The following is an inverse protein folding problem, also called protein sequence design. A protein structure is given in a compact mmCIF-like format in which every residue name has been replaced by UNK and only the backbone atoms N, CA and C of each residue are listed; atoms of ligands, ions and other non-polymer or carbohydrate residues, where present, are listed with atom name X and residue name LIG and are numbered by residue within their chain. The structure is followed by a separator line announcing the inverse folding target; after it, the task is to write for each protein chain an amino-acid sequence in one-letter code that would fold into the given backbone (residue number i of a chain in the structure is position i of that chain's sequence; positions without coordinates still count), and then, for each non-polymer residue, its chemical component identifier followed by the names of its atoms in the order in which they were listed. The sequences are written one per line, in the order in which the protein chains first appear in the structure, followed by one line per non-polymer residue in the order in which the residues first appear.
data_IF_822281975164
#
_entry.id   IF_822281975164
#
_cell.length_a   1.000
_cell.length_b   1.000
_cell.length_c   1.000
_cell.angle_alpha   90.00
_cell.angle_beta   90.00
_cell.angle_gamma   90.00
#
_symmetry.space_group_name_H-M   'P 1'
#
loop_
_entity.id
_entity.type
_entity.pdbx_description
1 polymer ?
#
# COMPACT_ATOMS: atom_id res chain seq x y z
N UNK A 1 -20.36 -3.35 0.39
CA UNK A 1 -19.41 -5.24 0.45
C UNK A 1 -20.73 -6.18 0.62
N UNK A 2 -22.10 -5.82 -0.13
CA UNK A 2 -22.96 -7.16 0.32
C UNK A 2 -22.97 -8.01 -0.35
N UNK A 3 -22.62 -8.33 -1.28
CA UNK A 3 -22.91 -9.81 -1.82
C UNK A 3 -20.89 -10.48 -0.36
N UNK A 4 -20.14 -9.98 -0.75
CA UNK A 4 -18.73 -10.53 0.39
C UNK A 4 -19.35 -11.18 1.67
N UNK A 5 -19.69 -9.69 2.05
CA UNK A 5 -20.82 -9.72 4.05
C UNK A 5 -21.79 -10.82 3.78
N UNK A 6 -22.55 -11.15 2.40
CA UNK A 6 -23.82 -11.87 3.19
C UNK A 6 -23.14 -13.44 2.56
N UNK A 7 -22.38 -13.72 1.50
CA UNK A 7 -21.94 -15.08 1.58
C UNK A 7 -20.67 -15.75 1.85
N UNK A 8 -19.56 -14.72 2.06
CA UNK A 8 -18.22 -15.38 1.98
C UNK A 8 -17.63 -15.90 0.87
N UNK A 9 -16.48 -16.59 0.84
CA UNK A 9 -16.32 -17.79 -0.25
C UNK A 9 -15.11 -16.98 -1.16
N UNK A 10 -15.17 -16.01 -0.51
CA UNK A 10 -13.96 -14.87 -1.54
C UNK A 10 -12.68 -14.97 -0.82
N UNK A 11 -11.71 -15.43 -1.93
CA UNK A 11 -10.07 -15.44 -0.96
C UNK A 11 -9.50 -13.65 -1.32
N UNK A 12 -9.71 -13.28 -2.04
CA UNK A 12 -9.43 -11.78 -2.70
C UNK A 12 -10.61 -10.52 -2.46
N UNK A 13 -10.19 -9.34 -1.88
CA UNK A 13 -11.11 -8.45 -2.00
C UNK A 13 -10.25 -6.95 -3.16
N UNK A 14 -10.73 -6.60 -4.23
CA UNK A 14 -10.30 -5.57 -4.70
C UNK A 14 -11.13 -4.45 -4.18
N UNK A 15 -10.33 -3.12 -4.06
CA UNK A 15 -10.66 -1.91 -3.98
C UNK A 15 -10.03 -0.86 -4.78
N UNK A 16 -10.99 -0.14 -6.09
CA UNK A 16 -10.48 0.51 -7.38
C UNK A 16 -11.13 1.87 -6.27
N UNK A 17 -10.28 2.92 -7.02
CA UNK A 17 -10.55 4.19 -6.94
C UNK A 17 -11.56 4.12 -8.34
N UNK A 18 -11.65 5.86 -8.31
CA UNK A 18 -12.17 6.22 -9.94
C UNK A 18 -11.06 6.63 -10.95
N UNK A 19 -9.77 5.39 -11.23
CA UNK A 19 -8.53 5.70 -11.77
C UNK A 19 -8.85 4.39 -13.28
N UNK A 20 -7.99 5.61 -13.84
CA UNK A 20 -7.87 4.87 -15.38
C UNK A 20 -6.60 3.37 -15.24
N UNK A 21 -7.24 1.60 -15.79
CA UNK A 21 -6.50 1.04 -15.23
C UNK A 21 -7.42 -0.26 -16.54
N UNK A 22 -6.70 -1.11 -16.72
CA UNK A 22 -6.92 -2.08 -17.83
C UNK A 22 -7.18 -3.19 -17.13
N UNK A 23 -7.78 -4.03 -17.51
CA UNK A 23 -8.67 -5.61 -16.86
C UNK A 23 -7.06 -6.48 -16.52
N UNK A 24 -6.07 -6.23 -17.45
CA UNK A 24 -4.32 -7.14 -17.28
C UNK A 24 -3.82 -6.25 -16.23
N UNK A 25 -4.14 -5.51 -16.13
CA UNK A 25 -3.51 -4.64 -14.92
C UNK A 25 -4.06 -5.15 -13.63
N UNK A 26 -5.10 -5.40 -13.59
CA UNK A 26 -6.12 -6.27 -12.42
C UNK A 26 -5.95 -7.66 -12.29
N UNK A 27 -5.89 -8.53 -13.48
CA UNK A 27 -4.99 -9.83 -13.18
C UNK A 27 -3.79 -9.86 -12.69
N UNK A 28 -2.38 -8.81 -13.28
CA UNK A 28 -1.10 -8.70 -12.59
C UNK A 28 -0.63 -8.29 -10.93
N UNK A 29 -2.46 -7.46 -11.07
CA UNK A 29 -2.25 -6.97 -9.29
C UNK A 29 -2.36 -8.45 -8.80
N UNK A 30 -3.27 -9.19 -9.09
CA UNK A 30 -4.07 -10.13 -8.34
C UNK A 30 -2.86 -11.36 -7.75
N UNK A 31 -2.06 -11.76 -9.20
CA UNK A 31 -1.08 -12.27 -9.15
C UNK A 31 0.39 -11.73 -8.53
N UNK A 32 0.36 -10.74 -8.26
CA UNK A 32 1.56 -10.09 -7.43
C UNK A 32 1.99 -10.94 -6.36
N UNK A 33 2.90 -11.61 -6.13
CA UNK A 33 3.95 -12.55 -5.52
C UNK A 33 3.15 -14.23 -6.33
N UNK A 34 2.99 -13.97 -7.17
CA UNK A 34 2.15 -15.87 -7.27
C UNK A 34 0.78 -15.72 -6.52
N UNK A 35 0.24 -14.42 -5.82
CA UNK A 35 -0.65 -15.06 -5.06
C UNK A 35 -0.51 -14.62 -3.48
N UNK A 36 0.52 -14.66 -3.27
CA UNK A 36 1.40 -14.68 -2.27
C UNK A 36 1.85 -13.46 -1.32
N UNK A 37 0.46 -12.81 -0.87
CA UNK A 37 0.65 -11.31 -0.17
C UNK A 37 -0.92 -11.65 0.96
N UNK A 38 -0.16 -10.15 1.87
CA UNK A 38 -1.67 -10.03 2.51
C UNK A 38 -2.75 -8.74 1.97
N UNK A 39 -1.65 -7.54 1.70
CA UNK A 39 -2.10 -6.83 0.97
C UNK A 39 -1.21 -6.04 -0.35
N UNK A 40 -1.53 -5.94 -1.86
CA UNK A 40 -1.25 -5.57 -2.81
C UNK A 40 -1.58 -4.17 -3.39
N UNK A 41 -0.79 -3.34 -4.22
CA UNK A 41 -1.58 -2.46 -4.42
C UNK A 41 -0.69 -1.88 -5.24
N UNK A 42 -1.61 -1.33 -6.66
CA UNK A 42 -0.58 -0.45 -7.80
C UNK A 42 0.29 0.68 -7.67
N UNK A 43 0.50 1.68 -8.22
CA UNK A 43 1.12 2.65 -8.48
C UNK A 43 0.03 3.54 -9.14
N UNK A 44 -0.48 4.85 -8.56
CA UNK A 44 -1.02 5.87 -9.30
C UNK A 44 0.05 7.29 -10.01
N UNK A 45 -0.07 7.64 -11.07
CA UNK A 45 0.58 8.66 -11.38
C UNK A 45 0.00 9.90 -11.87
N UNK A 46 0.74 11.55 -11.47
CA UNK A 46 0.03 12.22 -11.86
C UNK A 46 0.65 12.82 -12.90
N UNK A 47 0.86 14.94 -12.39
CA UNK A 47 1.70 15.56 -12.96
C UNK A 47 3.52 15.72 -12.94
N UNK A 48 3.41 15.42 -10.99
CA UNK A 48 4.68 15.52 -10.78
C UNK A 48 5.33 13.95 -10.32
N UNK A 49 4.93 12.69 -11.38
CA UNK A 49 5.27 11.10 -11.13
C UNK A 49 4.29 11.01 -10.07
N UNK A 50 5.14 10.22 -8.49
CA UNK A 50 4.01 8.90 -8.16
C UNK A 50 2.92 10.07 -6.99
N UNK A 51 2.17 10.03 -7.56
CA UNK A 51 0.82 10.16 -6.68
C UNK A 51 0.63 9.71 -5.51
N UNK A 52 -0.51 10.07 -4.69
CA UNK A 52 -1.06 9.78 -3.51
C UNK A 52 0.48 9.46 -2.21
N UNK A 53 1.43 10.39 -2.24
CA UNK A 53 2.45 9.95 -1.65
C UNK A 53 2.49 9.84 0.20
N UNK A 54 0.85 10.91 0.44
CA UNK A 54 0.65 10.75 1.49
C UNK A 54 0.03 9.28 2.34
N UNK A 55 -0.50 8.22 1.45
CA UNK A 55 -0.82 6.87 1.82
C UNK A 55 0.53 5.79 1.76
N UNK A 56 1.48 5.99 0.62
CA UNK A 56 2.63 4.74 0.61
C UNK A 56 3.58 5.40 1.57
N UNK A 57 4.13 3.77 1.87
CA UNK A 57 4.85 4.18 3.05
C UNK A 57 5.95 2.99 2.26
N UNK A 58 7.47 3.23 2.60
CA UNK A 58 8.56 2.26 2.10
C UNK A 58 8.40 1.17 3.53
N UNK A 59 9.16 0.15 3.18
CA UNK A 59 9.17 -1.37 4.44
C UNK A 59 9.04 -0.73 5.88
N UNK A 60 9.63 0.63 5.93
CA UNK A 60 10.88 0.79 7.30
C UNK A 60 9.54 1.81 7.81
N UNK A 61 8.22 2.09 6.61
CA UNK A 61 7.87 2.79 7.34
C UNK A 61 7.66 4.55 6.92
N UNK A 62 8.75 4.80 6.21
CA UNK A 62 9.11 5.98 5.80
C UNK A 62 8.43 6.36 4.36
N UNK A 63 7.82 7.47 4.55
CA UNK A 63 7.28 8.37 2.78
C UNK A 63 7.89 7.97 1.87
N UNK A 64 7.63 7.89 0.89
CA UNK A 64 8.46 7.56 -0.24
C UNK A 64 8.51 8.48 -1.28
N UNK A 65 9.53 8.83 -2.24
CA UNK A 65 9.80 9.79 -2.90
C UNK A 65 9.49 10.22 -4.35
N UNK A 66 8.64 11.55 -4.64
CA UNK A 66 7.34 11.37 -5.79
C UNK A 66 8.05 11.09 -6.90
N UNK A 67 9.83 10.93 -7.40
CA UNK A 67 10.82 10.48 -8.37
C UNK A 67 10.69 9.07 -8.12
N UNK A 68 10.81 8.52 -9.63
CA UNK A 68 11.82 6.96 -9.50
C UNK A 68 12.87 7.13 -9.07
N UNK A 69 13.18 6.04 -8.57
CA UNK A 69 12.94 4.67 -8.32
C UNK A 69 11.51 4.62 -6.49
N UNK A 70 11.33 6.13 -6.19
CA UNK A 70 10.37 6.30 -5.36
C UNK A 70 10.84 5.59 -3.76
N UNK A 71 11.34 4.57 -3.80
CA UNK A 71 12.03 4.03 -2.51
C UNK A 71 13.55 4.13 -2.33
N UNK A 72 14.29 4.66 -1.38
CA UNK A 72 15.85 4.88 -0.78
C UNK A 72 16.12 3.75 -0.04
N UNK A 73 15.12 2.71 0.35
CA UNK A 73 15.80 1.55 1.29
C UNK A 73 15.96 0.43 0.29
N UNK A 74 16.86 -0.19 0.57
CA UNK A 74 17.72 -1.38 -0.36
C UNK A 74 16.47 -2.33 -1.10
N UNK A 75 15.53 -2.77 -0.10
CA UNK A 75 14.62 -3.98 -0.78
C UNK A 75 13.72 -3.03 -1.71
N UNK A 76 12.57 -2.16 -1.69
CA UNK A 76 12.08 -1.63 -2.18
C UNK A 76 12.55 -0.75 -3.64
N UNK A 77 13.89 -0.15 -3.27
CA UNK A 77 14.96 0.35 -4.43
C UNK A 77 15.05 -1.04 -5.59
N UNK A 78 15.68 -2.25 -5.07
CA UNK A 78 15.77 -3.34 -6.16
C UNK A 78 14.37 -3.61 -6.75
N UNK A 79 13.38 -4.13 -5.85
CA UNK A 79 12.04 -4.21 -6.38
C UNK A 79 11.48 -3.27 -7.66
N UNK A 80 11.38 -2.00 -7.13
CA UNK A 80 11.12 -0.92 -8.40
C UNK A 80 12.03 -1.01 -9.24
N UNK A 81 13.24 -1.02 -9.37
CA UNK A 81 14.53 -1.27 -10.55
C UNK A 81 13.86 -2.27 -11.34
N UNK A 82 13.53 -3.74 -10.72
CA UNK A 82 13.69 -4.64 -11.31
C UNK A 82 12.14 -4.63 -12.17
N UNK A 83 11.21 -4.00 -11.36
CA UNK A 83 10.02 -4.25 -11.94
C UNK A 83 9.34 -5.56 -11.34
N UNK A 84 9.76 -5.68 -9.92
CA UNK A 84 9.42 -6.87 -8.89
C UNK A 84 8.28 -6.35 -7.87
N UNK A 85 7.64 -6.83 -6.91
CA UNK A 85 6.97 -6.64 -6.17
C UNK A 85 8.21 -6.16 -4.97
N UNK A 86 7.65 -4.46 -4.66
CA UNK A 86 8.58 -4.05 -3.54
C UNK A 86 7.74 -4.44 -2.32
N UNK A 87 8.57 -4.53 -1.49
CA UNK A 87 7.74 -4.81 0.31
C UNK A 87 7.30 -3.00 0.35
N UNK A 88 6.16 -2.94 1.55
CA UNK A 88 5.70 -1.45 1.70
C UNK A 88 5.36 -1.77 3.25
N UNK A 89 5.21 -0.57 3.63
CA UNK A 89 4.58 -0.25 5.30
C UNK A 89 2.81 -0.44 4.63
N UNK A 90 2.64 0.45 4.12
CA UNK A 90 1.29 0.83 3.44
C UNK A 90 1.25 1.35 2.31
N UNK A 91 -0.05 1.41 1.72
CA UNK A 91 0.24 1.85 0.13
C UNK A 91 -1.39 1.50 -0.70
N UNK A 92 -2.39 2.41 -1.40
CA UNK A 92 -3.40 2.39 -1.84
C UNK A 92 -3.40 2.87 -2.32
N UNK A 93 -2.83 4.08 -3.53
CA UNK A 93 -2.34 3.98 -4.84
C UNK A 93 -3.40 3.89 -5.94
N UNK A 94 -4.53 4.17 -5.89
CA UNK A 94 -5.34 3.85 -6.64
C UNK A 94 -6.25 2.91 -6.52
N UNK A 95 -5.87 1.90 -6.96
CA UNK A 95 -5.98 0.50 -6.19
C UNK A 95 -5.30 -0.98 -5.41
N UNK A 96 -6.39 -1.51 -4.48
CA UNK A 96 -5.57 -2.73 -3.80
C UNK A 96 -6.05 -3.90 -4.31
N UNK A 97 -5.31 -5.25 -4.02
CA UNK A 97 -6.10 -6.18 -3.40
C UNK A 97 -5.47 -6.86 -2.01
N UNK A 98 -6.45 -6.92 -1.44
CA UNK A 98 -6.69 -7.73 0.15
C UNK A 98 -6.81 -8.98 0.31
N UNK A 99 -6.59 -9.70 1.43
CA UNK A 99 -7.28 -11.01 2.21
C UNK A 99 -8.62 -10.77 2.47
N UNK A 100 -9.46 -11.61 1.86
CA UNK A 100 -11.15 -11.53 2.51
C UNK A 100 -11.42 -11.01 3.62
N UNK A 101 -10.63 -12.00 4.40
CA UNK A 101 -11.14 -13.07 5.70
C UNK A 101 -11.26 -11.16 6.63
N UNK A 102 -10.34 -10.58 6.46
CA UNK A 102 -10.42 -9.47 7.71
C UNK A 102 -12.20 -8.42 7.73
N UNK A 103 -12.33 -8.71 6.29
CA UNK A 103 -13.72 -7.81 5.86
C UNK A 103 -14.67 -8.88 6.41
N UNK A 104 -14.41 -9.93 6.78
CA UNK A 104 -15.84 -10.67 7.09
C UNK A 104 -15.86 -11.07 7.91
N UNK A 105 -17.70 -11.50 8.75
CA UNK A 105 -18.06 -12.28 9.73
C UNK A 105 -17.00 -13.33 10.34
N UNK A 106 -16.92 -13.69 11.63
CA UNK A 106 -16.10 -14.62 11.44
C UNK A 106 -16.52 -16.20 11.54
N UNK A 107 -17.87 -15.99 11.28
CA UNK A 107 -18.61 -17.71 11.15
C UNK A 107 -18.36 -17.27 8.77
N UNK A 108 -17.72 -16.64 8.34
CA UNK A 108 -17.92 -16.16 6.81
C UNK A 108 -16.44 -16.56 6.52
N UNK A 109 -15.60 -16.67 7.22
CA UNK A 109 -14.11 -16.71 6.81
C UNK A 109 -13.41 -18.08 6.43
N UNK A 110 -12.90 -18.24 5.58
CA UNK A 110 -12.26 -19.54 4.88
C UNK A 110 -10.88 -20.00 6.10
N UNK A 111 -10.98 -19.26 7.14
CA UNK A 111 -9.67 -19.90 8.38
C UNK A 111 -8.38 -19.32 7.84
N UNK A 112 -7.99 -18.39 7.18
CA UNK A 112 -6.60 -18.09 6.37
C UNK A 112 -5.82 -17.06 7.45
N UNK A 113 -6.21 -16.88 8.55
CA UNK A 113 -6.42 -15.64 9.25
C UNK A 113 -5.10 -16.83 10.86
N UNK A 114 -4.33 -16.21 11.45
CA UNK A 114 -3.81 -16.95 12.65
C UNK A 114 -4.66 -17.08 13.86
N UNK A 115 -4.84 -18.30 14.41
CA UNK A 115 -5.22 -18.42 15.81
C UNK A 115 -4.31 -18.84 17.01
N UNK A 116 -2.43 -18.06 16.85
CA UNK A 116 -2.01 -17.57 17.54
C UNK A 116 -2.37 -16.04 18.04
N UNK A 117 -1.64 -16.25 19.51
CA UNK A 117 -1.49 -14.55 20.50
C UNK A 117 -0.99 -13.74 19.26
N UNK A 118 -1.35 -12.16 19.27
CA UNK A 118 -0.72 -11.58 18.53
C UNK A 118 0.90 -11.44 18.81
N UNK A 119 1.82 -11.14 18.02
CA UNK A 119 2.93 -11.11 17.76
C UNK A 119 3.78 -9.53 18.62
N UNK A 120 2.77 -8.86 18.17
CA UNK A 120 3.20 -7.19 19.09
C UNK A 120 1.78 -6.68 19.89
N UNK A 121 1.77 -6.51 20.83
CA UNK A 121 0.77 -5.65 21.66
C UNK A 121 0.25 -4.49 20.98
N UNK A 122 -0.65 -4.04 20.85
CA UNK A 122 -1.54 -2.96 20.32
C UNK A 122 -1.17 -1.53 21.11
N UNK A 123 -0.76 -0.73 20.20
CA UNK A 123 0.02 0.46 20.92
C UNK A 123 -1.19 1.20 21.60
N UNK A 124 -0.78 2.03 22.81
CA UNK A 124 -2.02 2.85 23.67
C UNK A 124 -2.89 3.66 22.51
N UNK A 125 -2.07 4.31 21.85
CA UNK A 125 -2.61 5.53 20.51
C UNK A 125 -3.78 4.43 19.77
N UNK A 126 -4.04 3.49 19.76
CA UNK A 126 -4.22 3.22 18.58
C UNK A 126 -6.31 2.70 18.89
N UNK A 127 -7.12 3.14 18.12
CA UNK A 127 -8.48 3.21 18.61
C UNK A 127 -8.87 1.79 18.81
N UNK A 128 -8.65 0.45 18.58
CA UNK A 128 -9.23 -0.68 19.21
C UNK A 128 -8.37 -0.81 20.68
N UNK A 129 -7.33 -0.02 20.96
CA UNK A 129 -7.13 -0.32 22.50
C UNK A 129 -7.87 0.31 23.40
N UNK A 130 -7.70 -0.85 24.79
CA UNK A 130 -7.05 -1.87 24.77
C UNK A 130 -7.61 -3.38 24.43
N UNK A 131 -6.75 -4.01 23.66
CA UNK A 131 -7.66 -5.19 23.12
C UNK A 131 -7.65 -6.13 24.23
N UNK A 132 -9.00 -6.80 24.32
CA UNK A 132 -8.67 -8.34 24.69
C UNK A 132 -7.88 -9.26 24.59
N UNK A 133 -7.71 -9.99 25.85
CA UNK A 133 -6.03 -10.75 26.22
C UNK A 133 -6.35 -11.64 25.28
N UNK A 134 -7.38 -12.34 25.46
CA UNK A 134 -7.71 -13.74 24.01
C UNK A 134 -8.24 -13.50 22.73
N UNK A 135 -7.82 -12.72 22.38
CA UNK A 135 -8.45 -12.25 20.92
C UNK A 135 -7.23 -12.72 20.10
N UNK A 136 -7.50 -12.97 19.01
CA UNK A 136 -6.40 -14.04 18.05
C UNK A 136 -7.30 -13.12 16.46
N UNK A 137 -5.82 -12.44 15.56
CA UNK A 137 -6.19 -12.48 14.16
C UNK A 137 -7.65 -13.15 13.58
N UNK A 138 -7.77 -14.60 13.88
CA UNK A 138 -9.05 -15.53 13.08
C UNK A 138 -10.66 -15.10 14.37
N UNK A 139 -10.26 -14.32 15.27
CA UNK A 139 -11.63 -13.61 16.31
C UNK A 139 -11.88 -12.44 16.05
N UNK A 140 -10.85 -11.44 15.75
CA UNK A 140 -11.02 -10.39 15.45
C UNK A 140 -12.07 -9.77 14.85
N UNK A 141 -12.94 -8.96 15.00
CA UNK A 141 -14.00 -8.44 14.55
C UNK A 141 -13.29 -7.48 13.37
N UNK A 142 -14.91 -8.07 12.54
CA UNK A 142 -14.18 -7.67 10.84
C UNK A 142 -13.69 -6.14 10.38
N UNK A 143 -13.01 -5.29 10.02
CA UNK A 143 -12.15 -4.38 9.68
C UNK A 143 -12.94 -3.84 9.12
N UNK A 144 -13.11 -2.42 9.49
CA UNK A 144 -13.90 -1.22 8.80
C UNK A 144 -12.99 -0.11 8.61
N UNK A 145 -13.67 0.53 7.76
CA UNK A 145 -12.88 1.81 7.34
C UNK A 145 -13.45 2.89 8.62
N UNK A 146 -12.35 3.89 8.49
CA UNK A 146 -12.47 4.45 9.81
C UNK A 146 -11.46 5.82 9.47
N UNK A 147 -11.99 7.31 10.13
CA UNK A 147 -11.06 8.47 10.18
C UNK A 147 -10.19 8.17 10.99
N UNK A 148 -8.70 8.89 10.88
CA UNK A 148 -7.71 9.36 11.86
C UNK A 148 -8.52 9.80 13.38
N UNK A 149 -7.55 9.15 14.52
CA UNK A 149 -8.19 9.62 15.70
C UNK A 149 -6.80 10.51 16.01
N UNK A 150 -7.37 11.30 16.83
CA UNK A 150 -6.24 12.25 17.95
C UNK A 150 -4.88 11.36 17.92
N UNK A 151 -3.78 11.86 17.40
CA UNK A 151 -2.30 11.56 17.73
C UNK A 151 -2.04 10.53 16.92
N UNK A 152 -2.91 9.95 15.70
CA UNK A 152 -2.50 9.21 14.20
C UNK A 152 -2.11 9.95 13.48
N UNK A 153 -1.22 10.05 12.29
CA UNK A 153 -1.11 11.28 11.48
C UNK A 153 -2.71 11.29 10.84
N UNK A 154 -2.97 12.50 10.57
CA UNK A 154 -4.13 12.92 9.89
C UNK A 154 -4.10 12.41 8.20
N UNK A 155 -5.32 11.29 8.20
CA UNK A 155 -4.36 10.34 6.96
C UNK A 155 -6.20 9.47 6.60
N UNK A 156 -6.31 9.14 5.31
CA UNK A 156 -7.72 8.27 4.93
C UNK A 156 -7.86 7.24 4.90
N UNK A 157 -8.75 6.57 5.00
CA UNK A 157 -9.08 5.33 4.92
C UNK A 157 -7.99 4.10 4.69
N UNK A 158 -7.78 5.19 3.05
CA UNK A 158 -6.54 4.29 2.56
C UNK A 158 -5.41 4.04 3.10
N UNK A 159 -4.80 4.88 3.96
CA UNK A 159 -3.61 4.92 4.66
C UNK A 159 -4.12 3.51 6.01
N UNK A 160 -5.34 3.79 6.68
CA UNK A 160 -5.90 3.54 8.17
C UNK A 160 -6.03 1.74 7.66
N UNK A 161 -6.94 1.45 6.29
CA UNK A 161 -6.82 0.28 6.36
C UNK A 161 -5.81 -0.65 5.96
N UNK A 162 -4.17 -0.73 5.31
CA UNK A 162 -3.38 -1.55 5.61
C UNK A 162 -2.69 -1.39 7.17
N UNK A 163 -2.95 -0.31 8.09
CA UNK A 163 -2.85 0.04 9.37
C UNK A 163 -3.25 -0.87 9.75
N UNK A 164 -4.68 -1.02 9.83
CA UNK A 164 -5.34 -1.58 10.39
C UNK A 164 -5.16 -3.19 10.81
N UNK A 165 -5.19 -3.61 9.15
CA UNK A 165 -4.45 -5.10 8.57
C UNK A 165 -3.07 -5.77 9.42
N UNK A 166 -2.04 -4.73 9.52
CA UNK A 166 -0.65 -5.19 10.07
C UNK A 166 -1.37 -5.11 11.92
N UNK A 167 -2.25 -4.21 12.67
CA UNK A 167 -2.24 -4.09 13.76
C UNK A 167 -3.07 -5.30 14.47
N UNK A 168 -4.26 -5.24 13.71
CA UNK A 168 -5.27 -5.47 14.18
C UNK A 168 -5.62 -6.96 13.38
N UNK A 169 -4.55 -7.67 12.50
CA UNK A 169 -5.12 -9.27 12.21
C UNK A 169 -3.40 -9.95 11.45
N UNK A 170 -2.32 -8.82 12.09
CA UNK A 170 -1.13 -9.45 12.15
C UNK A 170 -0.77 -9.52 10.91
N UNK A 171 -1.30 -8.99 9.48
CA UNK A 171 -1.37 -9.18 8.25
C UNK A 171 0.49 -8.32 7.79
N UNK A 172 1.62 -8.36 7.62
CA UNK A 172 2.56 -8.07 7.21
C UNK A 172 3.42 -7.62 5.97
N UNK A 173 2.62 -8.80 5.26
CA UNK A 173 3.02 -9.18 3.82
C UNK A 173 2.64 -8.25 2.95
N UNK A 174 2.76 -6.96 2.89
CA UNK A 174 2.04 -6.03 1.75
C UNK A 174 3.24 -5.47 1.10
N UNK A 175 2.96 -5.52 -0.59
CA UNK A 175 3.40 -5.20 -1.22
C UNK A 175 2.94 -3.55 -2.71
N UNK A 176 3.66 -3.10 -3.13
CA UNK A 176 3.46 -2.27 -4.09
C UNK A 176 4.00 -2.95 -5.62
N UNK A 177 3.67 -3.35 -6.63
CA UNK A 177 3.64 -4.08 -8.19
C UNK A 177 3.84 -2.99 -8.90
N UNK A 178 4.97 -2.63 -9.35
CA UNK A 178 5.16 -1.26 -9.95
C UNK A 178 5.27 -1.62 -11.57
N UNK A 179 4.60 -3.17 -12.01
CA UNK A 179 3.60 -3.33 -13.46
C UNK A 179 2.30 -2.66 -13.45
N UNK A 180 2.00 -2.54 -12.20
CA UNK A 180 0.04 -1.97 -12.01
C UNK A 180 -0.14 -0.77 -12.22
N UNK A 181 0.22 -0.24 -12.80
CA UNK A 181 0.25 1.06 -13.04
C UNK A 181 -1.47 1.95 -13.73
N UNK A 182 -1.87 2.83 -12.63
CA UNK A 182 -2.74 3.77 -12.72
C UNK A 182 -3.00 5.22 -12.74
N UNK A 183 -3.70 6.01 -13.10
CA UNK A 183 -4.10 7.47 -12.74
C UNK A 183 -5.25 7.85 -12.99
N UNK A 184 -5.75 8.93 -12.30
CA UNK A 184 -6.91 9.80 -12.25
C UNK A 184 -7.01 10.88 -13.63
N UNK A 185 -5.66 11.19 -14.37
CA UNK A 185 -6.22 11.57 -15.51
C UNK A 185 -5.51 10.82 -16.74
N UNK A 186 -6.46 10.70 -17.69
CA UNK A 186 -6.07 9.83 -18.88
C UNK A 186 -4.53 10.16 -19.41
N UNK A 187 -4.06 11.68 -19.62
CA UNK A 187 -2.90 11.93 -20.36
C UNK A 187 -1.97 11.55 -19.76
N UNK A 188 -1.73 11.64 -17.98
CA UNK A 188 -0.62 11.20 -16.81
C UNK A 188 -0.70 9.63 -17.12
N UNK A 189 -2.13 8.43 -17.03
CA UNK A 189 -2.05 7.47 -17.54
C UNK A 189 -1.20 7.10 -18.53
N UNK A 190 -1.51 7.37 -20.05
CA UNK A 190 -1.14 6.90 -21.10
C UNK A 190 0.69 7.67 -20.73
N UNK A 191 1.34 8.46 -20.14
CA UNK A 191 2.33 9.06 -20.05
C UNK A 191 3.30 7.82 -19.21
N UNK A 192 2.50 7.31 -18.25
CA UNK A 192 3.62 6.99 -17.45
C UNK A 192 3.14 4.91 -17.87
N UNK A 193 1.94 4.76 -18.32
CA UNK A 193 2.07 3.56 -18.75
C UNK A 193 2.76 3.24 -19.85
N UNK A 194 3.05 4.01 -20.76
CA UNK A 194 3.21 3.80 -22.16
C UNK A 194 4.69 4.33 -22.43
N UNK A 195 4.78 5.64 -22.26
CA UNK A 195 6.01 6.63 -23.02
C UNK A 195 7.17 6.45 -22.21
N UNK A 196 7.15 6.40 -20.34
CA UNK A 196 8.07 6.16 -19.68
C UNK A 196 8.18 4.79 -19.26
N UNK A 197 7.54 3.67 -19.99
CA UNK A 197 8.24 2.79 -19.71
C UNK A 197 8.29 1.97 -21.24
N UNK A 198 8.11 2.55 -22.16
CA UNK A 198 8.98 2.39 -23.22
C UNK A 198 10.64 1.79 -23.27
N UNK A 199 10.81 1.09 -23.78
CA UNK A 199 12.07 0.52 -23.62
C UNK A 199 13.33 1.23 -23.72
N UNK A 200 13.35 2.09 -24.71
CA UNK A 200 14.12 3.30 -24.99
C UNK A 200 14.11 4.26 -24.31
N UNK A 201 13.36 4.89 -23.83
CA UNK A 201 12.77 5.75 -22.43
C UNK A 201 13.57 5.38 -20.87
N UNK A 202 13.06 4.44 -20.70
CA UNK A 202 13.76 3.55 -19.88
C UNK A 202 15.47 3.37 -19.80
N UNK A 203 16.15 2.53 -20.90
CA UNK A 203 17.44 2.70 -21.05
C UNK A 203 18.03 4.14 -20.94
N UNK A 204 17.08 5.31 -21.49
CA UNK A 204 17.98 6.59 -21.48
C UNK A 204 18.13 7.04 -20.04
N UNK A 205 17.18 7.02 -19.48
CA UNK A 205 17.36 6.96 -17.79
C UNK A 205 18.37 6.43 -17.25
N UNK A 206 17.88 5.14 -17.36
CA UNK A 206 18.87 4.01 -16.38
C UNK A 206 20.28 4.29 -16.97
N UNK A 207 21.17 4.14 -18.04
CA UNK A 207 22.05 4.11 -18.56
C UNK A 207 22.70 5.71 -19.06
N UNK A 208 21.69 6.22 -19.32
CA UNK A 208 22.54 7.33 -20.38
C UNK A 208 22.59 8.96 -19.26
N UNK A 209 21.32 9.07 -18.86
CA UNK A 209 20.78 9.96 -17.78
C UNK A 209 21.91 9.36 -16.40
N UNK A 210 21.65 8.02 -16.01
CA UNK A 210 21.89 7.45 -14.94
C UNK A 210 21.54 8.50 -13.62
N UNK A 211 20.48 9.18 -13.64
CA UNK A 211 19.67 10.01 -12.72
C UNK A 211 20.50 10.96 -12.00
N UNK A 212 22.10 11.26 -12.37
CA UNK A 212 22.73 12.67 -11.46
C UNK A 212 22.62 12.55 -10.51
N UNK A 213 22.23 11.40 -9.22
CA UNK A 213 22.66 11.00 -8.21
C UNK A 213 21.02 11.89 -7.67
N UNK A 214 20.11 12.52 -8.24
CA UNK A 214 18.64 12.45 -8.20
C UNK A 214 17.90 11.72 -7.47
N UNK A 215 18.23 10.36 -7.72
CA UNK A 215 17.88 8.90 -7.25
C UNK A 215 18.02 9.01 -6.11
N UNK A 216 19.02 9.16 -5.91
CA UNK A 216 19.75 9.53 -4.42
C UNK A 216 18.82 10.48 -3.15
N UNK A 217 18.13 11.38 -3.76
CA UNK A 217 17.48 12.13 -3.23
C UNK A 217 16.09 12.57 -2.87
N UNK A 218 15.61 12.21 -1.62
CA UNK A 218 14.17 12.13 -1.47
C UNK A 218 13.52 13.12 -1.59
N UNK A 219 12.88 13.55 -2.56
CA UNK A 219 11.99 14.55 -2.64
C UNK A 219 10.22 14.17 -2.30
N UNK A 220 10.23 14.89 -0.80
CA UNK A 220 9.45 14.81 0.07
C UNK A 220 8.08 16.21 -0.68
N UNK A 221 6.95 15.79 -0.52
CA UNK A 221 6.26 17.29 -0.68
C UNK A 221 5.98 18.15 0.70
N UNK A 222 6.14 19.12 0.53
CA UNK A 222 5.73 20.07 1.75
C UNK A 222 7.30 20.36 2.63
N UNK A 223 7.30 20.79 3.99
CA UNK A 223 8.65 20.67 5.17
C UNK A 223 9.48 19.60 5.45
N UNK A 224 10.29 19.65 5.27
CA UNK A 224 11.18 18.47 5.58
C UNK A 224 10.71 17.84 7.13
N UNK A 225 11.08 19.32 8.10
CA UNK A 225 11.63 19.30 9.00
C UNK A 225 10.13 19.66 10.01
N UNK A 226 9.26 19.27 9.70
CA UNK A 226 7.64 18.84 10.34
C UNK A 226 7.27 17.48 9.65
N UNK A 227 8.43 16.82 9.69
CA UNK A 227 7.90 15.02 9.28
C UNK A 227 7.91 14.45 10.78
N UNK A 228 7.23 14.18 11.39
CA UNK A 228 7.31 13.24 12.80
C UNK A 228 6.56 12.06 12.51
N UNK A 229 6.78 11.04 13.83
CA UNK A 229 6.68 9.33 13.56
C UNK A 229 5.74 9.41 14.66
N UNK A 230 5.31 8.36 14.29
CA UNK A 230 3.90 8.08 14.95
C UNK A 230 4.65 5.70 14.82
N UNK A 231 3.37 4.78 15.53
CA UNK A 231 3.45 3.89 15.39
C UNK A 231 2.97 3.22 13.74
N UNK A 232 2.57 4.34 13.36
CA UNK A 232 1.54 3.93 11.55
C UNK A 232 3.18 4.32 10.48
N UNK A 233 4.32 5.20 10.99
CA UNK A 233 5.64 5.72 9.98
C UNK A 233 5.92 7.08 9.87
N UNK A 234 6.73 7.43 9.25
CA UNK A 234 6.70 8.91 9.43
C UNK A 234 5.14 9.30 8.57
N UNK A 235 4.92 10.78 9.20
CA UNK A 235 3.36 11.35 8.61
C UNK A 235 4.22 12.60 7.56
N UNK A 236 3.01 13.21 6.72
CA UNK A 236 3.61 13.81 5.68
C UNK A 236 3.49 15.24 6.99
N UNK A 237 4.03 16.53 6.38
CA UNK A 237 4.15 17.81 6.92
C UNK A 237 3.19 18.36 7.03
N UNK A 238 1.58 18.22 6.05
CA UNK A 238 0.65 18.59 6.25
C UNK A 238 -0.75 18.49 6.62
#
# INVERSE_FOLDING_TARGET
MEPLVKHGGYERVVFSNDIFIEAESIVELLDTKGGDYDMACGLDFGCWGLYDLWVIRDRLGRIASTLWPYFLEDAGFRGVMANEPAPVFACWNGIISARADPFLPVGLRAGQLSTSPFTHPLVETHPAYPRPANLTPATTPPVRFRASVPGECYSSESFNLPYDLRRQFDLQAMYVNPRVINAYEWKWYLWHKYLMRHWAVKWWIEWVENGNGIHLAKMVLGDPAKIWQWDGGECHPW
#
